data_IF_184096266093
#
_entry.id   IF_184096266093
#
_cell.length_a   1.000
_cell.length_b   1.000
_cell.length_c   1.000
_cell.angle_alpha   90.00
_cell.angle_beta   90.00
_cell.angle_gamma   90.00
#
_symmetry.space_group_name_H-M   'P 1'
#
loop_
_entity.id
_entity.type
_entity.pdbx_description
1 polymer ?
#
# COMPACT_ATOMS: atom_id res chain seq x y z
N UNK A 1 29.44 8.23 -19.05
CA UNK A 1 29.14 8.01 -17.95
C UNK A 1 27.38 7.56 -18.08
N UNK A 2 27.16 6.61 -17.33
CA UNK A 2 25.98 5.43 -17.84
C UNK A 2 25.08 6.16 -16.34
N UNK A 3 24.04 7.32 -17.20
CA UNK A 3 22.87 7.48 -15.86
C UNK A 3 22.21 5.56 -15.69
N UNK A 4 22.42 5.81 -13.78
CA UNK A 4 21.71 4.53 -13.68
C UNK A 4 20.12 4.65 -13.96
N UNK A 5 20.05 3.91 -14.78
CA UNK A 5 18.27 4.16 -15.12
C UNK A 5 17.67 3.95 -13.65
N UNK A 6 16.55 4.66 -13.61
CA UNK A 6 15.50 4.81 -12.24
C UNK A 6 14.79 4.08 -12.50
N UNK A 7 14.13 2.84 -10.97
CA UNK A 7 13.34 1.87 -11.46
C UNK A 7 12.08 2.11 -12.17
N UNK A 8 11.46 3.91 -12.11
CA UNK A 8 10.40 4.56 -12.77
C UNK A 8 10.74 5.27 -14.30
N UNK A 9 11.71 4.86 -15.03
CA UNK A 9 12.02 5.05 -16.17
C UNK A 9 11.48 4.22 -16.93
N UNK A 10 10.69 4.43 -18.05
CA UNK A 10 10.15 3.63 -19.27
C UNK A 10 11.20 2.35 -19.65
N UNK A 11 10.70 1.42 -19.77
CA UNK A 11 11.44 0.23 -20.55
C UNK A 11 11.48 0.59 -21.78
N UNK A 12 11.98 1.07 -22.47
CA UNK A 12 11.99 1.23 -23.91
C UNK A 12 11.95 -0.01 -24.79
N UNK A 13 13.47 -0.29 -24.20
CA UNK A 13 13.11 -1.88 -24.91
C UNK A 13 12.69 -2.92 -24.71
N UNK A 14 12.12 -3.27 -23.80
CA UNK A 14 10.57 -4.38 -23.32
C UNK A 14 9.63 -4.00 -24.53
N UNK A 15 9.19 -2.62 -24.69
CA UNK A 15 8.05 -2.00 -25.20
C UNK A 15 8.63 -2.04 -26.89
N UNK A 16 9.88 -1.86 -27.16
CA UNK A 16 9.91 -2.42 -28.63
C UNK A 16 9.97 -3.64 -28.97
N UNK A 17 10.40 -5.04 -28.24
CA UNK A 17 10.43 -5.89 -28.32
C UNK A 17 8.58 -6.58 -28.39
N UNK A 18 7.72 -6.06 -27.45
CA UNK A 18 6.75 -6.58 -27.25
C UNK A 18 5.57 -5.70 -28.14
N UNK A 19 5.93 -4.87 -29.01
CA UNK A 19 5.36 -4.26 -30.15
C UNK A 19 4.54 -5.12 -30.51
N UNK A 20 3.47 -5.45 -31.17
CA UNK A 20 2.05 -5.88 -32.00
C UNK A 20 2.81 -6.31 -33.20
N UNK A 21 3.82 -5.43 -33.75
CA UNK A 21 3.95 -5.08 -35.52
C UNK A 21 5.22 -6.68 -35.18
N UNK A 22 6.32 -6.33 -34.25
CA UNK A 22 7.56 -7.06 -33.81
C UNK A 22 6.87 -8.35 -33.97
N UNK A 23 5.89 -9.03 -32.72
CA UNK A 23 5.13 -10.34 -32.44
C UNK A 23 4.86 -10.76 -33.78
N UNK A 24 3.97 -10.29 -34.40
CA UNK A 24 3.20 -11.03 -35.88
C UNK A 24 4.30 -10.96 -36.74
N UNK A 25 5.32 -10.37 -36.95
CA UNK A 25 6.48 -10.55 -37.95
C UNK A 25 7.33 -11.66 -37.16
N UNK A 26 7.53 -11.76 -36.29
CA UNK A 26 8.21 -12.69 -35.59
C UNK A 26 7.66 -14.14 -35.71
N UNK A 27 6.20 -13.99 -35.71
CA UNK A 27 5.39 -14.79 -35.60
C UNK A 27 4.66 -15.91 -37.03
N UNK A 28 4.44 -14.19 -37.76
CA UNK A 28 4.59 -15.00 -39.12
C UNK A 28 5.80 -15.69 -39.75
N UNK A 29 6.21 -15.17 -39.70
CA UNK A 29 8.19 -15.66 -40.24
C UNK A 29 8.33 -17.02 -40.05
N UNK A 30 7.83 -17.86 -38.46
CA UNK A 30 8.18 -18.46 -38.03
C UNK A 30 7.22 -19.69 -38.38
N UNK A 31 6.14 -19.45 -38.56
CA UNK A 31 4.77 -19.98 -39.41
C UNK A 31 5.29 -20.00 -40.86
N UNK A 32 5.45 -19.57 -41.57
CA UNK A 32 6.05 -19.30 -43.32
C UNK A 32 7.20 -20.13 -43.30
N UNK A 33 8.08 -19.87 -42.51
CA UNK A 33 9.62 -20.93 -42.22
C UNK A 33 9.06 -22.10 -41.97
N UNK A 34 8.33 -22.67 -40.67
CA UNK A 34 7.60 -24.02 -40.79
C UNK A 34 6.81 -24.84 -41.84
N UNK A 35 6.27 -23.44 -42.26
CA UNK A 35 5.16 -24.10 -43.64
C UNK A 35 5.62 -24.82 -45.01
N UNK A 36 6.63 -23.52 -45.41
CA UNK A 36 7.23 -23.70 -46.43
C UNK A 36 8.88 -24.41 -46.58
N UNK A 37 9.27 -24.65 -45.37
CA UNK A 37 10.46 -25.38 -45.24
C UNK A 37 11.91 -24.63 -45.18
N UNK A 38 11.89 -23.11 -46.17
CA UNK A 38 12.63 -22.33 -46.11
C UNK A 38 12.95 -21.66 -44.78
N UNK A 39 14.33 -22.06 -44.41
CA UNK A 39 14.84 -21.95 -42.88
C UNK A 39 15.42 -20.38 -43.34
N UNK A 40 15.58 -19.49 -44.54
CA UNK A 40 15.88 -18.31 -44.41
C UNK A 40 15.08 -17.45 -44.35
N UNK A 41 13.96 -17.66 -44.43
CA UNK A 41 12.46 -16.52 -43.80
C UNK A 41 12.71 -16.44 -41.99
N UNK A 42 13.07 -17.04 -41.43
CA UNK A 42 13.49 -17.28 -39.84
C UNK A 42 14.22 -16.33 -39.76
N UNK A 43 15.60 -16.71 -40.23
CA UNK A 43 16.83 -15.42 -40.27
C UNK A 43 16.76 -14.35 -40.79
N UNK A 44 16.15 -14.14 -41.55
CA UNK A 44 15.45 -12.54 -42.30
C UNK A 44 14.58 -12.14 -41.15
N UNK A 45 14.20 -12.58 -40.79
CA UNK A 45 12.93 -12.30 -39.68
C UNK A 45 14.02 -11.64 -38.43
N UNK A 46 14.84 -12.56 -38.31
CA UNK A 46 16.03 -12.66 -37.10
C UNK A 46 16.80 -11.54 -37.45
N UNK A 47 17.83 -10.81 -38.38
CA UNK A 47 18.32 -9.55 -38.74
C UNK A 47 16.98 -8.63 -38.73
N UNK A 48 16.00 -8.32 -39.59
CA UNK A 48 15.14 -7.63 -39.10
C UNK A 48 14.67 -7.17 -37.46
N UNK A 49 14.23 -7.97 -36.96
CA UNK A 49 14.58 -7.80 -35.35
C UNK A 49 15.70 -7.25 -35.24
N UNK A 50 16.74 -7.27 -34.66
CA UNK A 50 17.97 -7.19 -34.89
C UNK A 50 18.28 -5.60 -34.91
N UNK A 51 17.32 -5.66 -36.32
CA UNK A 51 17.52 -3.68 -36.73
C UNK A 51 16.76 -3.37 -35.88
N UNK A 52 15.63 -3.47 -35.89
CA UNK A 52 14.50 -3.01 -35.35
C UNK A 52 14.83 -2.54 -33.98
N UNK A 53 15.83 -3.47 -32.94
CA UNK A 53 15.75 -3.90 -31.26
C UNK A 53 17.05 -2.29 -31.67
N UNK A 54 18.03 -2.59 -32.64
CA UNK A 54 18.57 -1.22 -32.51
C UNK A 54 18.38 0.28 -32.77
N UNK A 55 17.68 0.70 -33.55
CA UNK A 55 16.87 1.86 -33.57
C UNK A 55 15.44 2.34 -32.71
N UNK A 56 14.44 1.40 -32.67
CA UNK A 56 13.37 1.70 -31.87
C UNK A 56 13.68 2.11 -30.78
N UNK A 57 14.27 1.98 -29.73
CA UNK A 57 14.52 2.12 -28.39
C UNK A 57 14.58 3.76 -27.88
N UNK A 58 15.87 4.20 -29.22
CA UNK A 58 16.41 5.45 -29.33
C UNK A 58 15.24 6.16 -30.11
N UNK A 59 14.58 5.80 -30.99
CA UNK A 59 13.29 6.84 -31.69
C UNK A 59 12.45 7.60 -30.69
N UNK A 60 13.03 9.03 -30.71
CA UNK A 60 11.94 10.05 -29.83
C UNK A 60 10.69 9.75 -30.38
N UNK A 61 10.19 9.60 -31.51
CA UNK A 61 9.00 9.68 -32.18
C UNK A 61 8.30 8.64 -31.13
N UNK A 62 8.90 7.65 -31.60
CA UNK A 62 8.12 6.08 -30.65
C UNK A 62 7.77 6.08 -29.62
N UNK A 63 8.92 6.70 -28.30
CA UNK A 63 9.09 7.47 -27.42
C UNK A 63 7.71 7.77 -26.97
N UNK A 64 7.39 8.78 -27.18
CA UNK A 64 6.12 9.86 -27.20
C UNK A 64 5.11 9.73 -27.58
N UNK A 65 5.66 9.07 -28.62
CA UNK A 65 3.67 8.70 -29.43
C UNK A 65 3.24 7.60 -28.80
N UNK A 66 3.96 6.53 -28.90
CA UNK A 66 3.83 5.11 -27.93
C UNK A 66 4.01 4.60 -26.81
N UNK A 67 5.03 4.68 -26.52
CA UNK A 67 6.13 4.19 -25.50
C UNK A 67 5.67 4.63 -24.50
N UNK A 68 5.59 5.93 -24.31
CA UNK A 68 4.87 6.64 -22.97
C UNK A 68 3.79 6.83 -22.72
N UNK A 69 3.07 6.53 -23.29
CA UNK A 69 1.12 6.57 -23.59
C UNK A 69 0.85 5.12 -22.97
N UNK A 70 1.68 3.92 -23.41
CA UNK A 70 1.80 2.01 -22.87
C UNK A 70 2.05 2.27 -21.59
N UNK A 71 3.23 2.95 -21.32
CA UNK A 71 3.53 2.88 -19.47
C UNK A 71 2.76 4.16 -18.97
N UNK A 72 2.39 5.11 -19.10
CA UNK A 72 1.71 5.34 -18.09
C UNK A 72 -0.12 4.92 -18.30
N UNK A 73 0.25 4.57 -18.95
CA UNK A 73 -1.94 3.51 -19.12
C UNK A 73 -1.44 2.37 -18.00
N UNK A 74 -0.17 1.69 -18.20
CA UNK A 74 0.66 0.81 -17.20
C UNK A 74 0.52 0.91 -16.28
N UNK A 75 1.29 1.96 -16.02
CA UNK A 75 1.35 2.68 -14.51
C UNK A 75 -0.39 2.48 -14.08
N UNK A 76 -0.92 3.59 -14.92
CA UNK A 76 -2.44 3.80 -13.77
C UNK A 76 -3.15 2.34 -13.77
N UNK A 77 -3.04 1.35 -14.79
CA UNK A 77 -3.65 0.15 -14.17
C UNK A 77 -2.92 -0.99 -12.86
N UNK A 78 -1.84 -0.44 -12.67
CA UNK A 78 -0.69 -0.83 -11.58
C UNK A 78 -1.25 -0.18 -10.32
N UNK A 79 -1.91 0.96 -10.40
CA UNK A 79 -2.39 2.05 -9.37
C UNK A 79 -3.52 1.30 -8.86
N UNK A 80 -4.00 1.20 -10.42
CA UNK A 80 -5.87 0.44 -10.11
C UNK A 80 -5.99 -0.63 -9.25
N UNK A 81 -4.25 -1.65 -9.88
CA UNK A 81 -4.93 -2.96 -9.43
C UNK A 81 -4.26 -3.10 -7.72
N UNK A 82 -3.36 -2.48 -7.55
CA UNK A 82 -2.94 -2.10 -6.27
C UNK A 82 -3.82 -1.81 -5.06
N UNK A 83 -5.17 -0.81 -5.45
CA UNK A 83 -6.24 -0.71 -4.96
C UNK A 83 -7.23 -1.60 -5.14
N UNK A 84 -7.47 -2.12 -6.11
CA UNK A 84 -8.41 -3.57 -6.04
C UNK A 84 -7.97 -4.92 -4.66
N UNK A 85 -6.13 -4.64 -4.68
CA UNK A 85 -6.13 -5.99 -4.24
C UNK A 85 -6.03 -5.66 -2.63
N UNK A 86 -6.13 -4.24 -2.70
CA UNK A 86 -5.63 -4.05 -0.95
C UNK A 86 -7.62 -4.07 -0.85
N UNK A 87 -8.44 -3.49 -1.11
CA UNK A 87 -10.03 -3.37 -0.88
C UNK A 87 -10.51 -4.85 -0.90
N UNK A 88 -9.76 -5.89 -2.10
CA UNK A 88 -10.21 -7.60 -1.24
C UNK A 88 -9.58 -8.13 -0.30
N UNK A 89 -8.10 -7.57 0.25
CA UNK A 89 -7.78 -8.03 1.46
C UNK A 89 -8.89 -7.69 2.44
N UNK A 90 -9.90 -6.68 2.35
CA UNK A 90 -10.44 -5.91 3.19
C UNK A 90 -11.56 -7.09 4.18
N UNK A 91 -11.99 -7.24 5.38
CA UNK A 91 -13.07 -7.73 5.78
C UNK A 91 -14.14 -7.10 5.21
N UNK A 92 -15.69 -7.90 4.91
CA UNK A 92 -16.37 -7.38 4.17
C UNK A 92 -17.29 -6.22 4.95
N UNK A 93 -17.15 -5.82 6.22
CA UNK A 93 -17.14 -4.59 6.88
C UNK A 93 -16.51 -3.80 6.74
N UNK A 94 -15.70 -3.31 6.44
CA UNK A 94 -14.72 -2.52 6.14
C UNK A 94 -14.72 -2.09 4.47
N UNK A 95 -14.87 -3.50 3.43
CA UNK A 95 -15.33 -3.09 2.05
C UNK A 95 -16.15 -2.40 2.10
N UNK A 96 -17.47 -2.93 2.84
CA UNK A 96 -18.88 -1.81 2.61
C UNK A 96 -18.33 -0.24 2.82
N UNK A 97 -17.63 -0.05 3.59
CA UNK A 97 -17.47 1.29 4.21
C UNK A 97 -16.25 2.06 3.04
N UNK A 98 -15.32 1.29 2.87
CA UNK A 98 -14.64 1.68 1.67
C UNK A 98 -15.36 2.20 0.87
N UNK A 99 -16.37 1.35 -0.44
CA UNK A 99 -17.40 1.41 -1.03
C UNK A 99 -18.21 3.36 -0.72
N UNK A 100 -18.59 3.03 0.21
CA UNK A 100 -19.13 4.48 0.50
C UNK A 100 -18.46 5.39 0.60
N UNK A 101 -17.04 5.60 1.11
CA UNK A 101 -16.26 6.50 0.80
C UNK A 101 -15.50 6.70 -0.20
N UNK A 102 -15.42 5.51 -1.24
CA UNK A 102 -15.19 5.84 -2.69
C UNK A 102 -16.27 6.54 -3.16
N UNK A 103 -17.63 5.94 -3.20
CA UNK A 103 -18.55 7.06 -3.80
C UNK A 103 -18.92 8.64 -3.71
N UNK A 104 -18.52 8.80 -2.12
CA UNK A 104 -18.16 10.13 -1.60
C UNK A 104 -17.18 10.77 -2.41
N UNK A 105 -15.96 10.61 -2.23
CA UNK A 105 -14.62 10.76 -3.21
C UNK A 105 -15.39 11.37 -4.85
N UNK A 106 -15.69 10.45 -5.29
CA UNK A 106 -16.00 9.76 -6.83
C UNK A 106 -17.11 11.00 -6.79
N UNK A 107 -18.35 11.62 -6.15
CA UNK A 107 -18.94 12.68 -6.08
C UNK A 107 -18.62 13.53 -5.94
N UNK A 108 -17.70 13.95 -4.72
CA UNK A 108 -16.94 15.42 -5.13
C UNK A 108 -16.00 15.78 -5.83
N UNK A 109 -15.29 14.95 -7.17
CA UNK A 109 -14.82 14.75 -7.91
C UNK A 109 -15.17 15.60 -8.83
N UNK A 110 -16.82 14.58 -9.22
CA UNK A 110 -17.86 15.35 -10.29
C UNK A 110 -18.57 16.64 -9.72
N UNK A 111 -18.70 17.06 -8.83
CA UNK A 111 -19.29 18.37 -8.44
C UNK A 111 -18.07 19.57 -8.85
N UNK A 112 -16.57 19.12 -8.09
CA UNK A 112 -15.44 20.45 -8.55
C UNK A 112 -15.19 20.29 -10.18
N UNK A 113 -15.56 19.37 -11.15
CA UNK A 113 -15.15 19.40 -12.46
C UNK A 113 -16.55 20.48 -13.08
N UNK A 114 -17.71 20.39 -12.52
CA UNK A 114 -18.93 20.65 -12.80
C UNK A 114 -18.72 22.44 -12.32
N UNK A 115 -17.89 22.56 -11.10
CA UNK A 115 -17.65 24.07 -10.75
C UNK A 115 -17.57 25.05 -11.61
N UNK A 116 -18.01 25.97 -12.11
CA UNK A 116 -17.48 27.51 -13.02
C UNK A 116 -16.41 27.88 -12.27
N UNK A 117 -16.79 27.95 -11.36
CA UNK A 117 -15.64 29.12 -10.11
C UNK A 117 -14.59 28.44 -10.52
N UNK A 118 -13.65 27.37 -10.51
CA UNK A 118 -12.91 26.41 -10.13
C UNK A 118 -11.83 26.65 -11.49
N UNK A 119 -11.04 26.77 -11.38
CA UNK A 119 -9.92 26.67 -12.59
C UNK A 119 -9.33 25.31 -12.85
N UNK A 120 -9.62 24.64 -14.00
CA UNK A 120 -9.84 23.52 -14.50
C UNK A 120 -8.12 23.04 -13.98
N UNK A 121 -6.96 23.34 -14.05
CA UNK A 121 -5.20 23.42 -13.74
C UNK A 121 -5.67 22.78 -12.41
N UNK A 122 -5.81 24.10 -11.50
CA UNK A 122 -5.67 23.67 -9.94
C UNK A 122 -6.45 22.48 -9.49
N UNK A 123 -8.07 22.82 -9.82
CA UNK A 123 -8.46 21.43 -9.31
C UNK A 123 -8.07 20.35 -9.75
N UNK A 124 -7.29 19.85 -10.92
CA UNK A 124 -6.68 18.54 -11.37
C UNK A 124 -6.30 18.43 -10.23
N UNK A 125 -4.81 19.13 -9.33
CA UNK A 125 -3.81 18.83 -8.74
C UNK A 125 -4.67 18.25 -7.01
N UNK A 126 -5.82 19.09 -6.79
CA UNK A 126 -6.72 18.66 -5.88
C UNK A 126 -7.26 17.91 -5.71
N UNK A 127 -8.04 16.81 -7.15
CA UNK A 127 -7.97 15.70 -7.78
C UNK A 127 -7.58 14.67 -7.22
N UNK A 128 -5.84 14.57 -7.74
CA UNK A 128 -4.99 13.56 -7.20
C UNK A 128 -5.10 13.54 -5.69
N UNK A 129 -5.29 14.75 -5.20
CA UNK A 129 -4.58 14.24 -3.35
C UNK A 129 -6.09 13.96 -2.80
N UNK A 130 -7.31 14.33 -3.54
CA UNK A 130 -8.25 14.24 -2.82
C UNK A 130 -8.81 12.26 -3.35
N UNK A 131 -8.26 11.63 -4.48
CA UNK A 131 -8.01 10.80 -5.10
C UNK A 131 -6.73 9.74 -4.16
N UNK A 132 -5.76 10.22 -3.66
CA UNK A 132 -4.75 9.96 -2.46
C UNK A 132 -5.16 9.49 -0.81
N UNK A 133 -6.49 10.38 -0.93
CA UNK A 133 -7.45 9.94 0.66
C UNK A 133 -8.15 8.36 0.53
N UNK A 134 -8.57 8.04 -0.70
CA UNK A 134 -8.65 6.42 -0.38
C UNK A 134 -7.83 5.58 -0.53
N UNK A 135 -6.44 5.79 -0.96
CA UNK A 135 -5.43 4.98 -0.78
C UNK A 135 -5.05 5.03 0.64
N UNK A 136 -4.74 6.51 1.29
CA UNK A 136 -5.16 6.46 2.77
C UNK A 136 -5.88 5.86 3.29
N UNK A 137 -7.49 5.87 3.41
CA UNK A 137 -8.28 5.07 3.71
C UNK A 137 -8.33 3.48 4.20
N UNK A 138 -8.19 2.69 2.52
CA UNK A 138 -7.64 1.44 2.47
C UNK A 138 -6.64 1.09 3.20
N UNK A 139 -5.45 1.62 3.56
CA UNK A 139 -4.19 1.36 4.38
C UNK A 139 -4.63 1.37 5.51
N UNK A 140 -5.59 2.44 6.72
CA UNK A 140 -6.03 2.33 7.81
C UNK A 140 -7.02 1.47 8.01
N UNK A 141 -7.77 0.64 7.41
CA UNK A 141 -8.34 -0.50 7.23
C UNK A 141 -8.03 -1.49 7.20
N UNK A 142 -6.78 -1.61 6.48
CA UNK A 142 -5.60 -3.02 6.29
C UNK A 142 -5.02 -3.33 7.79
N UNK A 143 -4.87 -1.67 8.32
CA UNK A 143 -3.96 -1.79 9.35
C UNK A 143 -5.14 -2.28 10.33
N UNK A 144 -5.93 -1.53 10.65
CA UNK A 144 -7.09 -1.65 11.76
C UNK A 144 -7.41 -3.19 12.52
N UNK A 145 -7.67 -3.70 10.69
CA UNK A 145 -8.29 -5.34 10.38
C UNK A 145 -7.33 -6.32 10.82
N UNK A 146 -5.77 -6.01 10.73
CA UNK A 146 -4.71 -7.07 10.93
C UNK A 146 -4.26 -6.84 12.40
N UNK A 147 -4.25 -5.65 12.71
CA UNK A 147 -4.57 -5.31 14.43
C UNK A 147 -5.58 -5.96 15.19
N UNK A 148 -6.76 -6.01 14.86
CA UNK A 148 -7.62 -6.07 15.27
C UNK A 148 -7.88 -8.05 14.83
N UNK A 149 -7.50 -8.89 14.27
CA UNK A 149 -7.30 -9.79 14.12
C UNK A 149 -6.40 -10.39 15.42
N UNK A 150 -5.20 -9.65 15.42
CA UNK A 150 -3.78 -9.70 15.98
C UNK A 150 -4.37 -9.95 17.11
N UNK A 151 -5.35 -9.16 17.66
CA UNK A 151 -5.79 -8.78 19.22
C UNK A 151 -6.86 -10.21 19.48
N UNK A 152 -7.60 -10.52 18.67
CA UNK A 152 -8.19 -11.61 18.69
C UNK A 152 -7.31 -12.73 19.10
N UNK A 153 -6.71 -13.01 18.60
CA UNK A 153 -5.50 -14.45 18.76
C UNK A 153 -5.04 -14.22 20.17
N UNK A 154 -4.96 -12.84 20.83
CA UNK A 154 -4.23 -12.94 22.58
C UNK A 154 -5.69 -12.92 23.23
N UNK A 155 -4.98 -14.02 24.24
CA UNK A 155 -6.03 -14.11 25.38
C UNK A 155 -5.58 -13.21 26.58
N UNK A 156 -5.65 -12.02 26.61
CA UNK A 156 -5.44 -11.10 27.41
C UNK A 156 -6.33 -11.07 29.21
N UNK A 157 -7.40 -11.88 29.11
CA UNK A 157 -7.92 -12.25 30.77
C UNK A 157 -6.57 -13.07 31.16
N UNK A 158 -6.24 -14.69 30.34
CA UNK A 158 -4.95 -15.42 30.80
C UNK A 158 -3.78 -14.92 30.83
N UNK A 159 -2.80 -14.02 29.85
CA UNK A 159 -2.19 -12.46 30.21
C UNK A 159 -1.76 -12.08 31.50
N UNK A 160 -2.90 -11.33 32.12
CA UNK A 160 -3.66 -10.84 32.88
C UNK A 160 -3.35 -11.49 34.18
N UNK A 161 -3.98 -12.86 34.05
CA UNK A 161 -3.93 -13.66 35.52
C UNK A 161 -2.31 -14.51 35.63
N UNK A 162 -1.63 -14.91 34.43
CA UNK A 162 -0.31 -15.12 34.66
C UNK A 162 0.42 -13.74 35.42
N UNK A 163 0.44 -12.77 34.97
CA UNK A 163 0.75 -11.63 35.10
C UNK A 163 0.65 -11.95 36.67
N UNK A 164 -0.30 -11.51 37.09
CA UNK A 164 -0.46 -11.60 38.66
C UNK A 164 -0.04 -12.44 39.64
N UNK A 165 -0.11 -13.58 38.97
CA UNK A 165 0.53 -14.74 39.41
C UNK A 165 1.93 -14.66 39.79
N UNK A 166 2.57 -14.43 38.50
CA UNK A 166 4.08 -13.95 38.95
C UNK A 166 4.59 -13.34 39.85
N UNK A 167 3.46 -11.81 40.19
CA UNK A 167 3.68 -10.82 40.61
C UNK A 167 3.74 -11.21 42.46
N UNK A 168 2.46 -12.43 42.16
CA UNK A 168 2.19 -12.96 43.88
C UNK A 168 3.77 -13.66 44.94
N UNK A 169 4.09 -14.44 43.12
CA UNK A 169 5.00 -15.89 43.25
C UNK A 169 6.32 -14.79 43.76
N UNK A 170 6.92 -13.48 42.76
CA UNK A 170 7.87 -12.53 43.16
C UNK A 170 7.70 -12.09 45.10
N UNK A 171 7.03 -11.63 45.41
CA UNK A 171 6.45 -11.47 46.51
C UNK A 171 6.78 -12.67 48.00
N UNK A 172 6.11 -13.84 47.15
CA UNK A 172 6.32 -15.04 48.69
C UNK A 172 7.45 -15.10 48.48
N UNK A 173 8.82 -15.52 47.33
CA UNK A 173 9.91 -15.99 47.45
C UNK A 173 10.93 -14.97 48.57
N UNK A 174 11.70 -15.56 49.07
CA UNK A 174 12.86 -14.77 49.84
C UNK A 174 14.38 -13.96 48.51
N UNK A 175 14.37 -13.02 48.83
CA UNK A 175 15.66 -12.15 47.87
C UNK A 175 16.44 -12.67 47.72
N UNK A 176 16.77 -14.15 48.17
CA UNK A 176 18.18 -14.83 47.23
C UNK A 176 17.47 -15.98 47.18
N UNK A 177 16.60 -16.30 46.38
CA UNK A 177 16.60 -17.90 46.04
C UNK A 177 15.43 -17.72 44.76
N UNK A 178 16.48 -18.31 43.92
CA UNK A 178 16.42 -18.42 42.60
C UNK A 178 15.51 -17.90 41.75
N UNK A 179 13.98 -19.02 42.25
CA UNK A 179 12.97 -19.40 41.78
C UNK A 179 12.21 -17.38 41.47
N UNK A 180 12.65 -16.60 42.73
CA UNK A 180 12.41 -15.57 42.75
C UNK A 180 12.78 -14.09 41.82
N UNK A 181 14.00 -14.29 41.02
CA UNK A 181 14.66 -14.64 40.09
C UNK A 181 14.16 -14.84 38.48
N UNK A 182 13.78 -16.19 38.60
CA UNK A 182 12.67 -16.41 37.81
C UNK A 182 11.40 -15.92 37.51
N UNK A 183 10.76 -15.28 38.64
CA UNK A 183 9.76 -14.74 38.61
C UNK A 183 9.80 -13.62 37.97
N UNK A 184 10.60 -12.91 38.47
CA UNK A 184 11.04 -11.20 38.46
C UNK A 184 11.02 -10.90 36.87
N UNK A 185 12.11 -12.20 36.30
CA UNK A 185 12.32 -12.24 34.67
C UNK A 185 11.16 -12.62 33.85
N UNK A 186 10.54 -12.95 34.13
CA UNK A 186 8.45 -13.45 33.76
C UNK A 186 7.77 -12.36 34.11
N UNK A 187 7.70 -11.37 34.63
CA UNK A 187 6.92 -10.07 35.25
C UNK A 187 7.59 -9.21 34.40
N UNK A 188 8.67 -9.41 34.18
CA UNK A 188 9.45 -8.12 33.15
C UNK A 188 8.54 -7.87 31.65
N UNK A 189 8.91 -9.56 31.24
CA UNK A 189 8.52 -9.88 29.99
C UNK A 189 7.17 -10.17 29.56
N UNK A 190 6.41 -10.37 30.92
CA UNK A 190 4.42 -10.21 30.72
C UNK A 190 4.20 -8.44 30.72
N UNK A 191 5.12 -7.96 31.58
CA UNK A 191 4.74 -6.04 31.65
C UNK A 191 4.93 -5.30 30.12
N UNK A 192 6.09 -6.01 29.09
CA UNK A 192 5.96 -5.80 28.09
C UNK A 192 5.24 -6.31 27.15
N UNK A 193 5.04 -7.29 27.06
CA UNK A 193 3.75 -8.27 26.44
C UNK A 193 2.45 -7.14 26.29
N UNK A 194 2.23 -6.84 27.67
CA UNK A 194 0.92 -6.30 28.29
C UNK A 194 1.33 -5.11 27.57
N UNK A 195 1.96 -3.79 27.94
CA UNK A 195 2.36 -2.63 27.25
C UNK A 195 1.70 -2.77 25.79
N UNK A 196 2.39 -3.57 24.93
CA UNK A 196 2.53 -3.65 23.48
C UNK A 196 1.07 -4.25 23.10
N UNK A 197 0.37 -5.06 23.95
CA UNK A 197 -0.97 -5.14 23.85
C UNK A 197 -1.96 -3.91 23.62
N UNK A 198 -1.66 -2.99 24.81
CA UNK A 198 -2.22 -1.70 24.91
C UNK A 198 -1.95 -0.47 24.37
N UNK A 199 -0.57 -0.75 23.67
CA UNK A 199 -0.25 0.46 22.29
C UNK A 199 -0.90 -0.22 21.12
N UNK A 200 -1.02 -1.45 21.03
CA UNK A 200 -1.59 -2.20 19.69
C UNK A 200 -3.19 -1.60 20.04
N UNK A 201 -3.76 -1.36 20.82
CA UNK A 201 -5.51 -1.41 20.96
C UNK A 201 -5.54 0.09 21.06
N UNK A 202 -4.73 0.99 21.41
CA UNK A 202 -4.57 2.60 21.03
C UNK A 202 -4.30 2.79 19.52
N UNK A 203 -3.59 2.04 18.93
CA UNK A 203 -3.11 2.49 17.05
C UNK A 203 -4.43 1.80 16.34
N UNK A 204 -5.10 0.58 16.99
CA UNK A 204 -6.32 0.38 16.11
C UNK A 204 -7.37 1.12 16.90
N UNK A 205 -7.81 1.85 17.57
CA UNK A 205 -8.75 2.73 17.86
C UNK A 205 -8.74 4.03 17.39
N UNK A 206 -7.35 4.48 17.22
CA UNK A 206 -6.74 5.58 16.71
C UNK A 206 -6.97 5.44 14.98
N UNK A 207 -6.75 4.40 14.73
CA UNK A 207 -6.72 4.02 13.43
C UNK A 207 -8.02 4.32 12.69
N UNK A 208 -9.62 3.47 13.61
CA UNK A 208 -10.29 3.63 13.51
C UNK A 208 -11.40 4.85 13.65
N UNK A 209 -10.88 5.60 14.51
CA UNK A 209 -11.46 7.23 14.25
C UNK A 209 -10.59 8.08 13.37
N UNK A 210 -9.46 7.91 12.93
CA UNK A 210 -8.82 8.32 11.77
C UNK A 210 -9.93 8.48 10.30
N UNK A 211 -10.09 7.06 10.55
CA UNK A 211 -11.12 6.69 9.02
C UNK A 211 -12.24 7.27 9.31
N UNK A 212 -13.13 7.24 10.25
CA UNK A 212 -14.12 8.29 10.91
C UNK A 212 -14.33 9.89 10.25
N UNK A 213 -12.84 10.32 11.04
CA UNK A 213 -12.92 11.81 10.28
C UNK A 213 -12.71 11.58 8.97
N UNK A 214 -12.05 10.98 8.52
CA UNK A 214 -11.95 11.28 6.58
C UNK A 214 -13.45 11.01 6.21
N UNK A 215 -14.38 9.83 6.77
CA UNK A 215 -15.64 9.72 6.33
C UNK A 215 -16.32 10.89 6.32
N UNK A 216 -16.40 11.91 7.85
CA UNK A 216 -16.81 12.85 8.09
C UNK A 216 -16.92 14.45 6.99
N UNK A 217 -15.42 14.43 7.18
CA UNK A 217 -15.25 15.55 6.09
C UNK A 217 -15.19 15.85 4.92
N UNK A 218 -14.48 14.39 4.31
CA UNK A 218 -15.30 13.93 2.69
C UNK A 218 -16.25 14.38 2.50
N UNK A 219 -17.49 14.18 3.31
CA UNK A 219 -19.26 14.28 2.97
C UNK A 219 -19.43 15.56 4.03
N UNK A 220 -18.32 16.47 4.60
CA UNK A 220 -18.52 17.96 4.85
C UNK A 220 -18.34 18.64 3.32
N UNK A 221 -16.91 18.15 3.00
CA UNK A 221 -16.83 18.38 1.49
C UNK A 221 -17.26 18.82 0.61
N UNK A 222 -17.67 17.44 0.34
CA UNK A 222 -19.16 17.23 -0.82
C UNK A 222 -20.34 18.27 -0.46
N UNK A 223 -20.80 19.09 0.88
CA UNK A 223 -21.62 19.59 1.15
C UNK A 223 -21.30 21.30 0.72
N UNK A 224 -20.18 21.73 0.80
CA UNK A 224 -19.46 22.67 0.79
C UNK A 224 -18.95 22.81 -0.55
N UNK A 225 -18.74 21.98 -1.86
CA UNK A 225 -18.12 21.94 -3.01
C UNK A 225 -18.93 22.81 -4.09
N UNK A 226 -19.73 23.22 -3.59
CA UNK A 226 -21.20 23.37 -4.29
C UNK A 226 -20.87 25.25 -4.28
N UNK A 227 -21.03 25.49 -2.89
CA UNK A 227 -20.66 26.81 -2.23
C UNK A 227 -19.13 27.36 -2.47
N UNK A 228 -18.25 26.65 -2.59
CA UNK A 228 -16.67 26.96 -2.86
C UNK A 228 -16.63 27.95 -3.90
N UNK A 229 -15.92 29.04 -3.72
CA UNK A 229 -15.64 30.09 -5.38
C UNK A 229 -14.31 30.20 -5.40
N UNK A 230 -13.33 29.54 -4.56
CA UNK A 230 -11.66 29.60 -4.81
C UNK A 230 -11.35 27.90 -4.88
N UNK A 231 -10.34 27.76 -5.84
CA UNK A 231 -9.59 26.13 -5.54
C UNK A 231 -8.90 25.79 -4.41
N UNK A 232 -8.69 26.91 -3.82
CA UNK A 232 -7.58 26.96 -2.69
C UNK A 232 -8.16 26.56 -1.38
N UNK A 233 -9.47 26.52 -0.79
CA UNK A 233 -10.20 26.28 -0.11
C UNK A 233 -10.57 25.05 -0.27
N UNK A 234 -10.41 24.17 -1.59
CA UNK A 234 -10.27 22.65 -1.63
C UNK A 234 -9.43 22.09 -1.05
N UNK A 235 -7.64 23.14 -1.35
CA UNK A 235 -6.56 22.83 -1.35
C UNK A 235 -6.24 22.51 0.32
N UNK A 236 -6.72 23.66 0.97
CA UNK A 236 -6.53 23.52 2.47
C UNK A 236 -7.29 22.72 2.92
N UNK A 237 -8.04 22.07 3.28
CA UNK A 237 -9.09 21.40 3.70
C UNK A 237 -8.30 19.62 3.32
N UNK A 238 -8.05 19.48 2.45
CA UNK A 238 -7.75 18.02 2.13
C UNK A 238 -6.08 17.80 2.32
N UNK A 239 -5.25 18.75 2.40
CA UNK A 239 -4.23 19.09 3.01
C UNK A 239 -4.14 19.43 4.55
N UNK A 240 -5.46 19.37 4.86
CA UNK A 240 -5.34 19.26 6.54
C UNK A 240 -5.55 17.69 6.84
N UNK A 241 -6.24 17.21 5.99
CA UNK A 241 -6.67 15.86 6.42
C UNK A 241 -5.44 14.53 6.00
N UNK A 242 -4.52 15.02 4.95
CA UNK A 242 -3.81 14.47 5.01
C UNK A 242 -2.48 13.88 5.70
N UNK A 243 -2.57 15.65 6.41
CA UNK A 243 -1.60 15.74 7.55
C UNK A 243 -2.05 14.70 8.65
N UNK A 244 -3.45 14.92 8.75
CA UNK A 244 -4.37 14.02 10.35
C UNK A 244 -3.59 12.70 10.06
N UNK A 245 -3.89 11.82 9.01
CA UNK A 245 -3.75 10.72 8.76
C UNK A 245 -1.96 10.45 8.58
N UNK A 246 -1.14 11.15 8.28
CA UNK A 246 0.23 11.07 8.30
C UNK A 246 0.79 10.93 9.86
N UNK A 247 0.64 11.82 10.35
CA UNK A 247 0.90 11.58 12.24
C UNK A 247 0.79 9.83 12.34
N UNK A 248 -0.33 9.53 12.66
CA UNK A 248 -0.65 8.32 12.55
C UNK A 248 0.16 7.43 12.39
N UNK A 249 0.25 7.33 10.61
CA UNK A 249 1.13 6.47 10.39
C UNK A 249 2.63 6.02 10.64
N UNK A 250 2.80 7.28 10.80
CA UNK A 250 4.54 7.52 11.09
C UNK A 250 4.56 6.65 12.46
N UNK A 251 3.70 7.15 13.50
CA UNK A 251 3.76 6.12 14.74
C UNK A 251 3.17 4.68 14.32
N UNK A 252 2.58 4.30 13.73
CA UNK A 252 2.25 2.79 13.50
C UNK A 252 3.51 1.55 12.78
N UNK A 253 4.05 2.82 11.70
CA UNK A 253 5.14 2.44 10.95
C UNK A 253 6.21 1.50 12.01
N UNK A 254 6.63 2.30 12.97
CA UNK A 254 7.72 2.33 13.46
C UNK A 254 6.88 0.97 14.64
N UNK A 255 5.78 0.44 14.73
CA UNK A 255 4.90 -0.52 15.93
C UNK A 255 5.39 -2.29 14.70
N UNK A 256 4.94 -2.14 13.53
CA UNK A 256 4.93 -3.32 12.87
C UNK A 256 6.35 -3.71 12.39
N UNK A 257 7.10 -2.54 12.13
CA UNK A 257 8.76 -3.19 11.94
C UNK A 257 9.38 -4.00 13.16
N UNK A 258 9.01 -3.46 14.49
CA UNK A 258 9.76 -3.89 15.73
C UNK A 258 8.82 -5.11 15.84
N UNK A 259 7.49 -5.38 15.90
CA UNK A 259 6.91 -6.49 16.21
C UNK A 259 7.65 -7.76 15.40
N UNK A 260 7.40 -7.51 14.13
CA UNK A 260 8.79 -8.81 12.63
C UNK A 260 9.72 -9.04 13.90
N UNK A 261 10.40 -8.31 14.31
CA UNK A 261 12.09 -8.68 14.80
C UNK A 261 11.93 -9.05 16.07
N UNK A 262 10.56 -8.68 16.88
CA UNK A 262 9.91 -9.59 17.79
C UNK A 262 9.74 -11.00 17.77
N UNK A 263 8.72 -11.84 17.09
CA UNK A 263 8.42 -12.46 16.83
C UNK A 263 9.44 -13.48 16.29
N UNK A 264 10.48 -12.82 15.72
CA UNK A 264 11.68 -13.92 15.03
C UNK A 264 12.34 -13.80 16.27
N UNK A 265 12.44 -13.10 17.17
CA UNK A 265 13.45 -13.36 18.45
C UNK A 265 12.83 -14.20 19.46
N UNK A 266 11.27 -14.33 19.69
CA UNK A 266 11.35 -15.12 20.11
C UNK A 266 10.85 -16.60 20.12
N UNK A 267 10.85 -16.50 18.24
CA UNK A 267 11.16 -18.07 17.84
C UNK A 267 12.24 -18.87 17.90
N UNK A 268 13.28 -18.02 18.08
CA UNK A 268 14.62 -18.31 18.20
C UNK A 268 15.22 -19.13 19.47
N UNK A 269 14.82 -19.07 20.74
CA UNK A 269 15.12 -19.76 21.79
C UNK A 269 14.54 -21.20 21.68
N UNK A 270 12.78 -21.49 21.31
CA UNK A 270 12.18 -22.36 21.31
C UNK A 270 12.85 -23.22 20.06
N UNK A 271 13.74 -22.81 19.01
CA UNK A 271 13.91 -23.37 18.27
C UNK A 271 15.89 -24.05 18.64
N UNK A 272 16.28 -23.14 19.16
CA UNK A 272 17.43 -24.14 20.13
C UNK A 272 17.44 -24.98 21.12
N UNK A 273 15.82 -25.33 21.56
CA UNK A 273 15.38 -26.13 22.84
C UNK A 273 15.19 -27.44 22.34
N UNK A 274 15.10 -27.15 20.78
CA UNK A 274 14.65 -28.26 20.21
C UNK A 274 15.96 -29.06 19.27
N UNK A 275 16.62 -28.72 19.43
CA UNK A 275 17.84 -29.47 18.90
C UNK A 275 18.90 -30.00 20.01
#
# INVERSE_FOLDING_TARGET
MKKKKSADDPPYAKYAFLNPYNLSLLAGASVASAATGHWWIGVGALVAETVWMLFAPDSAALQNVWFDKVHEQERLAGITRVRDDKYRSLPDADQARAQVFFDAVARIRKLALENPSMTAELVRAELVKLDGLYDDFLDLAIMASKGEAHLRMVNFEHLNALWRRYQDQAKAFPERDQRREVAEKNLEVLGERRRRFDDLAQTIAGARGQMDLLDNTVRLLGDEIVAMTAPGELSSRVDELRLGVATIRETTQDMDAVYAELEDAAEEPARRASR
#
